data_IF_716604863219
#
_entry.id   IF_716604863219
#
_cell.length_a   1.000
_cell.length_b   1.000
_cell.length_c   1.000
_cell.angle_alpha   90.00
_cell.angle_beta   90.00
_cell.angle_gamma   90.00
#
_symmetry.space_group_name_H-M   'P 1'
#
loop_
_entity.id
_entity.type
_entity.pdbx_description
1 polymer ?
#
# COMPACT_ATOMS: atom_id res chain seq x y z
N UNK A 1 -6.25 8.45 6.95
CA UNK A 1 -4.76 9.09 6.65
C UNK A 1 -5.21 9.77 6.03
N UNK A 2 -4.48 10.68 4.77
CA UNK A 2 -4.42 11.74 4.25
C UNK A 2 -3.20 11.20 3.25
N UNK A 3 -3.26 11.19 1.77
CA UNK A 3 -1.88 11.12 1.35
C UNK A 3 -1.97 12.20 0.44
N UNK A 4 -1.06 12.81 0.04
CA UNK A 4 -0.73 13.62 -1.11
C UNK A 4 0.52 12.93 -1.66
N UNK A 5 0.27 13.34 -3.29
CA UNK A 5 1.57 13.28 -4.43
C UNK A 5 1.07 14.65 -5.46
N UNK A 6 2.40 14.75 -6.15
CA UNK A 6 2.63 15.73 -7.20
C UNK A 6 1.70 15.07 -7.93
N UNK A 7 1.14 13.84 -8.43
CA UNK A 7 0.50 13.55 -9.52
C UNK A 7 -0.99 14.05 -9.38
N UNK A 8 -1.38 14.19 -8.30
CA UNK A 8 -2.86 14.37 -7.77
C UNK A 8 -3.31 16.02 -7.80
N UNK A 9 -2.23 16.64 -7.85
CA UNK A 9 -2.18 18.04 -7.86
C UNK A 9 -2.95 18.49 -6.77
N UNK A 10 -3.82 19.44 -6.85
CA UNK A 10 -4.31 20.06 -5.13
C UNK A 10 -4.68 19.05 -4.60
N UNK A 11 -5.10 17.73 -4.52
CA UNK A 11 -6.09 17.25 -4.13
C UNK A 11 -5.72 15.86 -2.71
N UNK A 12 -5.88 15.89 -1.87
CA UNK A 12 -5.28 14.36 -0.85
C UNK A 12 -6.65 13.79 -1.00
N UNK A 13 -6.10 12.52 -0.60
CA UNK A 13 -6.29 11.42 -1.32
C UNK A 13 -7.01 10.61 0.73
N UNK A 14 -8.21 10.77 1.01
CA UNK A 14 -8.61 10.00 2.18
C UNK A 14 -8.76 8.41 1.96
N UNK A 15 -7.80 8.25 3.20
CA UNK A 15 -7.51 6.62 3.39
C UNK A 15 -8.17 6.05 4.78
N UNK A 16 -8.72 5.11 4.97
CA UNK A 16 -9.14 4.74 6.21
C UNK A 16 -9.00 3.22 5.55
N UNK A 17 -7.83 2.74 6.89
CA UNK A 17 -7.30 1.35 7.32
C UNK A 17 -8.20 0.70 7.68
N UNK A 18 -9.64 1.26 8.34
CA UNK A 18 -10.83 0.52 9.38
C UNK A 18 -11.03 -0.48 8.47
N UNK A 19 -11.16 0.18 7.15
CA UNK A 19 -11.84 -0.84 5.93
C UNK A 19 -11.16 -1.58 5.14
N UNK A 20 -9.78 -1.80 5.60
CA UNK A 20 -8.90 -2.52 4.62
C UNK A 20 -8.84 -3.77 5.09
N UNK A 21 -8.24 -5.04 4.22
CA UNK A 21 -8.47 -6.49 5.16
C UNK A 21 -6.81 -6.72 4.58
N UNK A 22 -6.64 -7.40 5.72
CA UNK A 22 -5.00 -7.73 5.50
C UNK A 22 -5.37 -9.30 5.63
N UNK A 23 -4.66 -9.81 4.87
CA UNK A 23 -5.11 -11.26 3.80
C UNK A 23 -3.18 -12.04 4.08
N UNK A 24 -3.30 -13.50 4.14
CA UNK A 24 -1.59 -13.73 4.00
C UNK A 24 -1.97 -14.76 2.16
N UNK A 25 -1.08 -14.09 1.86
CA UNK A 25 -0.71 -14.32 0.07
C UNK A 25 -0.34 -16.06 0.36
N UNK A 26 -1.36 -17.03 -0.23
CA UNK A 26 -1.24 -18.44 0.18
C UNK A 26 0.12 -19.01 -0.67
N UNK A 27 0.65 -18.72 -1.95
CA UNK A 27 0.95 -18.67 -2.36
C UNK A 27 2.72 -18.93 -2.42
N UNK A 28 2.68 -17.35 -2.28
CA UNK A 28 4.22 -16.79 -1.62
C UNK A 28 4.58 -16.59 0.15
N UNK A 29 3.49 -16.87 1.07
CA UNK A 29 3.06 -16.38 2.35
C UNK A 29 3.21 -15.42 2.63
N UNK A 30 3.51 -13.66 1.76
CA UNK A 30 3.79 -12.43 1.94
C UNK A 30 1.59 -12.07 2.99
N UNK A 31 2.37 -10.70 3.13
CA UNK A 31 1.37 -10.26 3.64
C UNK A 31 0.82 -9.15 2.47
N UNK A 32 -0.82 -9.12 2.17
CA UNK A 32 -1.47 -8.66 1.71
C UNK A 32 -2.16 -7.69 1.80
N UNK A 33 -2.33 -6.58 2.05
CA UNK A 33 -3.48 -5.24 2.13
C UNK A 33 -4.34 -4.81 0.90
N UNK A 34 -5.59 -5.28 1.07
CA UNK A 34 -6.56 -5.18 0.48
C UNK A 34 -7.29 -3.83 0.70
N UNK A 35 -7.52 -3.23 -0.16
CA UNK A 35 -8.87 -1.92 0.29
C UNK A 35 -9.25 -1.21 -1.08
N UNK A 36 -9.81 -0.19 -0.65
CA UNK A 36 -10.69 0.76 -1.55
C UNK A 36 -10.18 2.26 -1.28
N UNK A 37 -9.33 2.99 -1.95
CA UNK A 37 -9.77 4.22 -1.52
C UNK A 37 -11.23 4.86 -1.66
N UNK A 38 -11.75 6.15 -1.02
CA UNK A 38 -13.72 6.73 -1.62
C UNK A 38 -13.20 7.68 -1.85
N UNK A 39 -12.44 8.50 -1.22
CA UNK A 39 -12.42 9.98 -1.52
C UNK A 39 -10.96 10.61 -1.90
N UNK A 40 -10.60 11.52 -2.93
CA UNK A 40 -11.19 11.60 -4.24
C UNK A 40 -11.90 10.90 -5.29
N UNK A 41 -11.15 9.59 -5.48
CA UNK A 41 -11.57 8.31 -6.22
C UNK A 41 -12.01 7.22 -5.63
N UNK A 42 -12.63 7.10 -6.09
CA UNK A 42 -13.02 5.29 -6.47
C UNK A 42 -11.72 4.63 -6.89
N UNK A 43 -10.53 3.89 -6.00
CA UNK A 43 -9.66 3.45 -6.56
C UNK A 43 -9.37 2.06 -5.55
N UNK A 44 -9.28 0.64 -6.27
CA UNK A 44 -9.31 -0.15 -5.65
C UNK A 44 -7.31 -0.67 -5.44
N UNK A 45 -6.75 -1.23 -4.51
CA UNK A 45 -5.49 -1.45 -4.63
C UNK A 45 -4.99 -2.52 -3.75
N UNK A 46 -4.19 -3.48 -4.05
CA UNK A 46 -3.48 -4.36 -3.65
C UNK A 46 -2.18 -4.07 -3.20
N UNK A 47 -1.34 -4.04 -1.98
CA UNK A 47 -0.09 -4.00 -1.82
C UNK A 47 -0.29 -5.12 -0.85
N UNK A 48 1.42 -5.49 -1.32
CA UNK A 48 2.07 -6.70 -0.99
C UNK A 48 3.40 -6.03 0.05
N UNK A 49 3.58 -6.98 0.74
CA UNK A 49 4.57 -6.35 1.57
C UNK A 49 5.77 -8.04 1.73
N UNK A 50 6.79 -7.50 1.39
CA UNK A 50 8.06 -8.42 1.33
C UNK A 50 8.79 -8.56 2.36
N UNK A 51 9.37 -9.67 3.04
CA UNK A 51 10.04 -9.51 3.99
C UNK A 51 11.06 -8.38 4.34
N UNK A 52 11.63 -7.85 3.17
CA UNK A 52 12.94 -6.52 2.98
C UNK A 52 11.96 -5.00 3.03
N UNK A 53 10.51 -5.30 2.91
CA UNK A 53 9.52 -4.38 3.37
C UNK A 53 9.99 -3.87 4.81
N UNK A 54 10.34 -4.88 5.69
CA UNK A 54 9.99 -4.70 7.51
C UNK A 54 10.80 -3.94 8.04
N UNK A 55 12.18 -3.49 7.63
CA UNK A 55 13.35 -2.73 8.08
C UNK A 55 12.46 -1.38 7.81
N UNK A 56 12.15 -0.95 6.68
CA UNK A 56 11.80 0.49 6.27
C UNK A 56 10.15 0.85 7.15
N UNK A 57 9.30 -0.33 7.28
CA UNK A 57 8.36 -0.25 8.35
C UNK A 57 8.78 -0.21 9.78
N UNK A 58 9.42 -0.85 10.35
CA UNK A 58 9.83 -0.82 11.86
C UNK A 58 10.62 0.57 12.09
N UNK A 59 11.35 1.41 11.04
CA UNK A 59 12.00 2.45 11.27
C UNK A 59 10.59 3.84 11.12
N UNK A 60 9.82 3.39 10.30
CA UNK A 60 8.27 4.07 10.56
C UNK A 60 8.04 4.44 11.83
N UNK A 61 7.62 3.48 12.19
CA UNK A 61 6.69 2.55 13.16
C UNK A 61 7.64 2.99 14.51
N UNK A 62 8.81 2.75 15.37
CA UNK A 62 9.15 2.93 16.21
C UNK A 62 9.82 4.78 15.73
N UNK A 63 9.52 5.38 15.01
CA UNK A 63 9.79 6.87 14.83
C UNK A 63 8.80 7.38 16.21
N UNK A 64 10.24 8.55 17.03
CA UNK A 64 9.39 9.13 18.13
C UNK A 64 7.98 9.72 18.17
N UNK A 65 7.57 10.63 16.52
CA UNK A 65 6.69 11.34 16.61
C UNK A 65 5.33 10.45 16.17
N UNK A 66 5.69 9.45 15.96
CA UNK A 66 4.56 8.00 15.30
C UNK A 66 4.29 7.55 16.79
N UNK A 67 5.36 7.40 17.46
CA UNK A 67 4.97 6.70 18.93
C UNK A 67 4.28 7.41 19.73
N UNK A 68 4.77 8.83 19.74
CA UNK A 68 3.54 10.13 20.78
C UNK A 68 1.79 10.06 20.27
N UNK A 69 1.63 10.21 19.10
CA UNK A 69 1.20 10.26 18.62
C UNK A 69 -0.07 9.11 18.69
N UNK A 70 0.26 7.87 18.78
CA UNK A 70 -0.81 6.36 19.32
C UNK A 70 -0.97 6.92 20.89
N UNK A 71 0.02 6.98 21.32
CA UNK A 71 -0.14 7.51 22.72
C UNK A 71 -0.91 8.53 23.35
N UNK A 72 -0.65 9.35 22.62
CA UNK A 72 -1.56 10.42 22.90
C UNK A 72 -3.11 10.23 22.03
N UNK A 73 -3.14 9.24 21.46
CA UNK A 73 -4.65 8.73 20.96
C UNK A 73 -4.94 7.48 21.35
N UNK A 74 -4.26 6.57 22.39
CA UNK A 74 -4.81 5.71 22.78
C UNK A 74 -6.14 5.59 23.27
N UNK A 75 -6.40 6.29 23.93
CA UNK A 75 -8.06 6.26 24.26
C UNK A 75 -8.92 6.07 23.58
N UNK A 76 -8.96 6.54 22.20
CA UNK A 76 -9.62 6.35 21.26
C UNK A 76 -9.97 5.19 20.49
N UNK A 77 -8.35 4.56 20.66
CA UNK A 77 -8.11 3.12 20.16
C UNK A 77 -8.87 1.99 21.02
N UNK A 78 -9.06 2.55 21.84
CA UNK A 78 -9.47 1.39 23.01
C UNK A 78 -11.27 1.31 23.16
N UNK A 79 -11.97 2.69 22.90
CA UNK A 79 -12.94 2.72 22.07
C UNK A 79 -13.32 2.38 21.05
N UNK A 80 -12.73 2.49 20.25
CA UNK A 80 -12.55 1.75 18.78
C UNK A 80 -12.23 0.30 19.00
N UNK A 81 -11.72 -0.61 19.41
CA UNK A 81 -11.96 -1.62 19.70
C UNK A 81 -12.90 -2.63 20.57
N UNK A 82 -13.91 -1.98 21.33
CA UNK A 82 -14.73 -1.96 21.74
C UNK A 82 -16.12 -2.04 20.90
N UNK A 83 -15.81 -0.77 19.96
CA UNK A 83 -16.74 -0.62 18.70
C UNK A 83 -16.93 -1.29 17.47
N UNK A 84 -15.55 -2.57 17.25
CA UNK A 84 -14.97 -2.92 16.07
C UNK A 84 -16.22 -3.15 15.45
N UNK A 85 -17.85 -3.66 15.77
CA UNK A 85 -18.46 -4.48 15.00
C UNK A 85 -19.16 -3.35 13.96
N UNK A 86 -18.74 -2.14 14.19
CA UNK A 86 -20.21 -0.76 13.03
C UNK A 86 -19.14 -0.72 12.13
N UNK A 87 -17.90 -1.20 12.35
CA UNK A 87 -16.65 -1.05 11.04
C UNK A 87 -16.66 -2.49 10.09
N UNK A 88 -17.67 -3.38 10.23
CA UNK A 88 -17.66 -4.18 9.36
C UNK A 88 -18.42 -3.86 7.88
N UNK A 89 -18.08 -3.92 6.61
CA UNK A 89 -18.73 -3.44 5.39
C UNK A 89 -19.33 -4.62 5.58
N UNK A 90 -20.95 -4.19 5.08
CA UNK A 90 -22.01 -4.76 4.89
C UNK A 90 -21.32 -4.65 3.08
N UNK A 91 -21.19 -5.84 2.46
CA UNK A 91 -20.96 -5.83 1.03
C UNK A 91 -20.42 -7.01 0.41
N UNK A 92 -19.73 -7.45 -0.74
CA UNK A 92 -19.33 -7.91 -1.15
C UNK A 92 -18.07 -7.97 -0.66
N UNK A 93 -16.97 -9.38 -0.74
CA UNK A 93 -15.60 -8.71 0.05
C UNK A 93 -14.70 -8.84 -0.79
N UNK A 94 -14.59 -7.09 -0.42
CA UNK A 94 -13.72 -6.51 -0.86
C UNK A 94 -12.00 -6.92 -1.72
N UNK A 95 -11.86 -7.84 -1.02
CA UNK A 95 -10.77 -9.20 -0.86
C UNK A 95 -10.78 -9.77 -2.72
N UNK A 96 -12.23 -10.67 -2.54
CA UNK A 96 -12.32 -11.38 -4.56
C UNK A 96 -12.10 -10.70 -5.41
N UNK A 97 -13.13 -9.05 -4.76
CA UNK A 97 -13.18 -8.46 -6.26
C UNK A 97 -11.84 -7.65 -6.85
N UNK A 98 -10.51 -7.28 -5.64
CA UNK A 98 -9.58 -7.45 -5.95
C UNK A 98 -8.87 -7.92 -6.00
N UNK A 99 -8.63 -8.99 -5.87
CA UNK A 99 -8.40 -10.12 -6.24
C UNK A 99 -8.40 -10.79 -7.50
N UNK A 100 -9.69 -10.68 -8.21
CA UNK A 100 -10.12 -11.23 -9.51
C UNK A 100 -9.60 -10.02 -10.52
N UNK A 101 -9.78 -8.69 -10.08
CA UNK A 101 -9.48 -7.44 -11.30
C UNK A 101 -8.14 -7.68 -11.03
N UNK A 102 -6.76 -7.99 -9.71
CA UNK A 102 -5.18 -7.93 -9.78
C UNK A 102 -5.13 -8.88 -10.91
N UNK A 103 -5.47 -10.39 -10.98
CA UNK A 103 -5.25 -11.70 -11.67
C UNK A 103 -6.07 -11.48 -13.46
N UNK A 104 -6.91 -10.95 -13.41
CA UNK A 104 -7.07 -10.41 -14.84
C UNK A 104 -6.24 -9.39 -15.45
N UNK A 105 -5.89 -8.91 -14.74
CA UNK A 105 -4.74 -7.68 -15.10
C UNK A 105 -3.16 -8.52 -15.61
N UNK A 106 -3.13 -8.96 -14.69
CA UNK A 106 -1.65 -9.99 -14.57
C UNK A 106 -1.83 -11.16 -15.70
N UNK A 107 -2.72 -11.41 -15.70
CA UNK A 107 -2.65 -12.86 -16.35
C UNK A 107 -2.86 -12.16 -18.44
N UNK A 108 -3.09 -10.79 -18.62
CA UNK A 108 -3.41 -10.39 -19.87
C UNK A 108 -2.14 -9.82 -20.38
N UNK A 109 -0.77 -9.47 -19.70
CA UNK A 109 0.47 -9.85 -20.50
C UNK A 109 0.79 -8.61 -19.68
N UNK A 110 1.96 -8.95 -19.09
CA UNK A 110 3.28 -7.90 -18.81
C UNK A 110 4.03 -7.88 -20.93
N UNK A 111 3.69 -6.62 -21.06
CA UNK A 111 4.96 -6.32 -22.20
C UNK A 111 6.33 -6.21 -20.95
N UNK A 112 7.53 -7.53 -21.14
CA UNK A 112 8.29 -7.30 -20.72
C UNK A 112 9.39 -5.91 -20.89
N UNK A 113 9.21 -5.28 -19.62
CA UNK A 113 10.22 -4.19 -19.98
C UNK A 113 11.01 -4.54 -20.53
N UNK A 114 11.85 -3.89 -21.72
CA UNK A 114 12.51 -4.70 -22.70
C UNK A 114 14.02 -4.36 -21.76
N UNK A 115 15.05 -5.44 -22.02
CA UNK A 115 15.67 -5.03 -21.54
C UNK A 115 17.06 -4.15 -22.19
N UNK A 116 17.22 -3.00 -21.94
CA UNK A 116 18.25 -1.80 -22.51
C UNK A 116 19.65 -2.63 -22.28
N UNK A 117 20.19 -3.04 -23.02
CA UNK A 117 21.50 -3.60 -22.03
C UNK A 117 21.87 -2.84 -23.49
N UNK A 118 23.28 -1.91 -22.55
CA UNK A 118 25.29 -2.00 -23.83
C UNK A 118 24.90 -0.41 -24.33
N UNK A 119 25.30 0.54 -23.75
CA UNK A 119 27.07 0.86 -24.77
C UNK A 119 27.27 3.01 -24.50
N UNK A 120 27.44 3.03 -23.24
CA UNK A 120 27.96 4.54 -22.80
C UNK A 120 28.68 4.71 -21.29
N UNK A 121 29.55 4.12 -21.40
CA UNK A 121 30.35 4.39 -20.20
C UNK A 121 32.16 3.75 -20.85
N UNK A 122 32.89 4.57 -21.85
CA UNK A 122 33.88 4.90 -22.46
C UNK A 122 34.04 6.01 -22.99
N UNK A 123 33.83 6.78 -22.66
CA UNK A 123 34.46 8.25 -23.57
C UNK A 123 34.67 9.42 -22.72
N UNK A 124 34.89 9.07 -21.55
CA UNK A 124 35.65 10.19 -20.82
C UNK A 124 37.03 10.00 -19.96
N UNK A 125 38.01 9.61 -20.39
CA UNK A 125 39.46 8.82 -20.70
C UNK A 125 40.17 9.33 -21.73
N UNK A 126 41.28 10.06 -21.93
CA UNK A 126 41.91 11.10 -22.85
C UNK A 126 41.16 12.24 -23.75
N UNK A 127 41.21 12.86 -22.91
CA UNK A 127 41.97 14.22 -23.71
C UNK A 127 42.86 15.31 -22.90
N UNK A 128 43.82 14.62 -22.85
CA UNK A 128 45.73 15.31 -22.72
C UNK A 128 45.83 15.74 -23.92
#
# INVERSE_FOLDING_TARGET
MKLWSRGLGRTEVSMDFRYYKVVKDPETGNVCIVGAMRDPVNWEFRVMMEPEDIGGFAKMFFNWAMLWLVIANAFRYVVYLFNRKQYAEEGEPIEEKVFRAYNTMMRKGRPQAAKTKQGESKKCLNMT
#
